data_IF_611104706000
#
_entry.id   IF_611104706000
#
_cell.length_a   1.000
_cell.length_b   1.000
_cell.length_c   1.000
_cell.angle_alpha   90.00
_cell.angle_beta   90.00
_cell.angle_gamma   90.00
#
_symmetry.space_group_name_H-M   'P 1'
#
loop_
_entity.id
_entity.type
_entity.pdbx_description
1 polymer ?
#
# COMPACT_ATOMS: atom_id res chain seq x y z
N UNK A 1 31.70 -17.45 16.85
CA UNK A 1 32.77 -17.78 16.17
C UNK A 1 32.54 -16.99 14.66
N UNK A 2 32.81 -16.30 14.15
CA UNK A 2 32.69 -15.60 13.15
C UNK A 2 33.30 -16.36 11.92
N UNK A 3 32.60 -16.49 10.92
CA UNK A 3 32.56 -16.77 9.43
C UNK A 3 34.38 -16.68 8.59
N UNK A 4 34.71 -17.94 8.35
CA UNK A 4 36.12 -17.27 7.47
C UNK A 4 35.67 -15.99 6.34
N UNK A 5 36.47 -15.04 6.48
CA UNK A 5 36.20 -14.18 5.41
C UNK A 5 35.25 -12.89 5.73
N UNK A 6 34.65 -12.90 7.00
CA UNK A 6 34.17 -12.01 7.93
C UNK A 6 34.74 -11.74 8.98
N UNK A 7 34.61 -10.10 9.70
CA UNK A 7 35.09 -10.03 10.72
C UNK A 7 33.90 -8.79 11.40
N UNK A 8 34.04 -9.15 12.74
CA UNK A 8 32.90 -8.67 13.99
C UNK A 8 33.55 -7.15 14.18
N UNK A 9 32.31 -6.25 14.00
CA UNK A 9 32.39 -4.81 13.86
C UNK A 9 30.93 -4.53 14.94
N UNK A 10 31.40 -2.87 14.85
CA UNK A 10 30.49 -2.32 16.06
C UNK A 10 28.67 -2.54 15.64
N UNK A 11 28.67 -2.83 13.74
CA UNK A 11 27.34 -2.69 13.33
C UNK A 11 27.23 -4.37 13.07
N UNK A 12 27.91 -5.29 13.36
CA UNK A 12 27.63 -6.65 13.41
C UNK A 12 28.41 -7.10 12.29
N UNK A 13 28.40 -8.28 12.00
CA UNK A 13 29.68 -8.94 10.83
C UNK A 13 29.20 -8.69 9.66
N UNK A 14 29.99 -8.31 9.29
CA UNK A 14 30.77 -7.70 7.70
C UNK A 14 31.54 -8.37 6.99
N UNK A 15 31.92 -8.58 5.85
CA UNK A 15 32.86 -8.86 4.87
C UNK A 15 33.99 -8.90 5.60
N UNK A 16 35.70 -8.80 5.61
CA UNK A 16 36.50 -8.75 5.66
C UNK A 16 36.88 -7.75 4.58
N UNK A 17 36.56 -7.37 3.64
CA UNK A 17 36.43 -6.37 2.26
C UNK A 17 35.83 -5.37 2.61
N UNK A 18 34.78 -4.90 3.32
CA UNK A 18 34.16 -4.10 3.41
C UNK A 18 34.52 -3.13 4.74
N UNK A 19 34.94 -2.00 4.98
CA UNK A 19 35.41 -1.10 5.83
C UNK A 19 34.27 -0.10 6.79
N UNK A 20 34.21 0.44 7.77
CA UNK A 20 33.39 1.02 8.53
C UNK A 20 33.93 2.46 8.74
N UNK A 21 33.18 3.10 8.70
CA UNK A 21 33.43 4.83 8.94
C UNK A 21 32.39 5.69 9.68
N UNK A 22 32.93 6.11 10.69
CA UNK A 22 31.59 7.07 11.53
C UNK A 22 31.47 8.09 10.77
N UNK A 23 29.56 8.51 10.50
CA UNK A 23 28.96 9.34 10.32
C UNK A 23 29.43 11.05 9.90
N UNK A 24 30.53 11.31 11.16
CA UNK A 24 31.21 12.46 11.12
C UNK A 24 32.37 12.62 10.37
N UNK A 25 33.05 11.41 10.01
CA UNK A 25 33.97 11.08 9.64
C UNK A 25 33.72 11.51 7.73
N UNK A 26 32.56 11.04 7.35
CA UNK A 26 32.30 10.94 6.12
C UNK A 26 31.36 12.09 5.54
N UNK A 27 30.41 12.43 6.70
CA UNK A 27 29.49 13.84 6.16
C UNK A 27 29.47 15.63 6.25
N UNK A 28 29.42 16.15 5.51
CA UNK A 28 29.35 17.75 6.07
C UNK A 28 27.83 17.44 6.13
N UNK A 29 27.52 18.31 7.00
CA UNK A 29 26.08 18.52 7.46
C UNK A 29 25.74 20.27 6.70
N UNK A 30 24.87 20.35 6.07
CA UNK A 30 24.06 21.00 5.19
C UNK A 30 23.30 22.28 6.24
N UNK A 31 23.16 23.49 5.80
CA UNK A 31 22.05 24.37 6.51
C UNK A 31 20.61 23.87 5.68
N UNK A 32 20.04 23.49 6.67
CA UNK A 32 18.11 23.46 6.50
C UNK A 32 17.93 25.15 6.29
N UNK A 33 16.32 25.04 6.08
CA UNK A 33 15.59 26.14 6.37
C UNK A 33 14.25 25.53 7.07
N UNK A 34 13.93 26.99 7.58
CA UNK A 34 12.45 26.90 8.65
C UNK A 34 11.15 26.57 8.07
N UNK A 35 10.98 26.24 6.83
CA UNK A 35 9.86 26.86 6.18
C UNK A 35 8.71 26.21 6.47
N UNK A 36 7.42 26.25 6.75
CA UNK A 36 6.60 25.34 6.81
C UNK A 36 5.72 25.26 5.45
N UNK A 37 4.83 24.03 5.54
CA UNK A 37 4.01 23.47 4.37
C UNK A 37 3.50 24.95 3.65
N UNK A 38 2.52 25.76 4.72
CA UNK A 38 1.76 26.68 3.92
C UNK A 38 3.07 27.58 3.17
N UNK A 39 4.09 28.16 3.49
CA UNK A 39 4.99 28.48 2.90
C UNK A 39 5.71 28.11 1.46
N UNK A 40 4.89 26.63 1.26
CA UNK A 40 5.39 25.83 -0.23
C UNK A 40 4.58 26.00 -1.34
N UNK A 41 4.49 26.10 -2.46
CA UNK A 41 3.41 25.67 -3.36
C UNK A 41 3.79 24.90 -4.84
N UNK A 42 3.02 24.61 -5.27
CA UNK A 42 3.07 23.88 -6.40
C UNK A 42 3.06 24.12 -7.85
N UNK A 43 2.43 25.59 -8.36
CA UNK A 43 2.57 26.75 -8.85
C UNK A 43 3.88 26.80 -9.82
N UNK A 44 4.73 26.47 -9.29
CA UNK A 44 5.80 27.28 -9.89
C UNK A 44 6.89 28.13 -8.92
N UNK A 45 8.44 28.26 -9.23
CA UNK A 45 9.14 29.04 -8.45
C UNK A 45 10.40 29.19 -8.83
N UNK A 46 11.69 29.40 -8.34
CA UNK A 46 12.64 29.59 -8.33
C UNK A 46 13.79 28.31 -7.28
N UNK A 47 12.55 28.38 -6.17
CA UNK A 47 13.93 27.22 -5.33
C UNK A 47 12.70 26.16 -4.85
N UNK A 48 13.05 24.51 -5.25
CA UNK A 48 12.29 23.74 -4.88
C UNK A 48 13.01 23.42 -3.31
N UNK A 49 11.97 22.88 -2.62
CA UNK A 49 11.57 22.30 -1.16
C UNK A 49 11.92 20.61 -0.75
N UNK A 50 12.61 20.06 -0.10
CA UNK A 50 12.48 18.56 0.66
C UNK A 50 11.95 18.86 1.96
N UNK A 51 10.48 19.00 2.14
CA UNK A 51 10.24 19.06 3.56
C UNK A 51 9.95 17.32 4.27
N UNK A 52 10.37 17.24 5.78
CA UNK A 52 10.83 16.51 6.31
C UNK A 52 9.33 15.47 6.21
N UNK A 53 8.08 15.69 5.92
CA UNK A 53 6.82 15.13 5.77
C UNK A 53 6.56 14.32 4.77
N UNK A 54 7.82 14.63 3.67
CA UNK A 54 7.41 14.17 2.00
C UNK A 54 8.29 12.63 2.26
N UNK A 55 9.39 13.00 2.94
CA UNK A 55 10.74 12.18 3.40
C UNK A 55 9.59 10.89 4.00
N UNK A 56 9.22 11.11 5.27
CA UNK A 56 8.44 10.26 5.91
C UNK A 56 7.35 9.30 5.19
N UNK A 57 6.63 9.73 4.39
CA UNK A 57 5.39 9.17 4.03
C UNK A 57 5.23 9.29 2.07
N UNK A 58 6.03 9.73 1.36
CA UNK A 58 6.39 10.22 0.29
C UNK A 58 7.24 9.32 -0.83
N UNK A 59 8.25 10.09 -0.12
CA UNK A 59 9.83 9.89 -1.52
C UNK A 59 10.69 8.58 -0.72
N UNK A 60 11.03 7.67 -1.65
CA UNK A 60 11.55 6.03 -1.52
C UNK A 60 12.89 7.09 -0.89
N UNK A 61 13.56 5.70 -0.34
CA UNK A 61 15.09 5.75 -0.43
C UNK A 61 16.28 6.35 -1.16
N UNK A 62 15.96 6.27 -2.47
CA UNK A 62 16.66 7.69 -3.36
C UNK A 62 15.60 8.11 -4.08
N UNK A 63 15.56 9.42 -4.58
CA UNK A 63 14.29 10.26 -4.69
C UNK A 63 15.14 10.90 -5.99
N UNK A 64 14.64 10.57 -7.19
CA UNK A 64 15.17 11.44 -8.23
C UNK A 64 14.26 12.72 -8.72
N UNK A 65 14.85 13.53 -8.38
CA UNK A 65 14.69 15.08 -8.73
C UNK A 65 13.96 15.41 -9.87
N UNK A 66 14.34 14.35 -10.79
CA UNK A 66 14.04 15.10 -12.01
C UNK A 66 12.64 14.59 -12.59
N UNK A 67 12.13 13.72 -12.00
CA UNK A 67 10.57 12.89 -12.51
C UNK A 67 9.59 13.34 -11.08
N UNK A 68 9.98 13.85 -9.74
CA UNK A 68 9.25 13.89 -8.38
C UNK A 68 8.86 15.65 -8.25
N UNK A 69 7.64 15.81 -8.54
CA UNK A 69 7.21 16.78 -8.24
C UNK A 69 7.60 17.19 -6.81
N UNK A 70 8.95 18.14 -7.15
CA UNK A 70 8.55 19.03 -5.53
C UNK A 70 8.07 20.04 -5.48
N UNK A 71 7.48 20.18 -4.18
CA UNK A 71 7.10 22.12 -3.66
C UNK A 71 8.22 23.13 -3.51
N UNK A 72 7.39 24.27 -4.63
CA UNK A 72 8.65 25.67 -4.95
C UNK A 72 7.97 26.13 -3.36
N UNK A 73 9.33 27.15 -3.15
CA UNK A 73 9.13 28.03 -2.10
C UNK A 73 8.15 29.48 -2.94
N UNK A 74 7.23 29.94 -1.51
CA UNK A 74 6.63 31.07 -2.26
C UNK A 74 7.38 31.87 -2.44
N UNK A 75 7.36 32.83 -3.03
CA UNK A 75 8.33 33.96 -3.50
C UNK A 75 9.20 34.94 -2.46
N UNK A 76 7.79 35.07 -1.72
CA UNK A 76 8.34 36.23 -0.74
C UNK A 76 9.60 35.64 0.24
N UNK A 77 9.64 34.32 0.55
CA UNK A 77 10.26 33.53 1.16
C UNK A 77 11.46 32.57 0.76
N UNK A 78 11.63 33.08 -0.71
CA UNK A 78 13.03 32.50 -1.49
C UNK A 78 14.31 32.80 -0.75
N UNK A 79 14.37 33.91 -0.40
CA UNK A 79 15.69 34.21 0.60
C UNK A 79 15.81 33.83 2.20
N UNK A 80 15.46 33.37 2.24
CA UNK A 80 15.53 32.46 3.77
C UNK A 80 15.82 31.68 3.54
N UNK A 81 16.20 30.39 2.03
CA UNK A 81 16.47 29.61 1.73
C UNK A 81 17.55 29.71 0.43
N UNK A 82 18.72 31.12 0.61
CA UNK A 82 19.49 31.18 -0.02
C UNK A 82 20.77 30.42 -0.40
N UNK A 83 21.20 29.41 0.73
CA UNK A 83 22.51 28.37 1.18
C UNK A 83 22.05 27.31 1.33
N UNK A 84 22.75 26.18 1.15
CA UNK A 84 22.30 24.76 1.26
C UNK A 84 21.90 24.34 0.33
N UNK A 85 22.29 24.46 -1.32
CA UNK A 85 22.00 23.77 -2.35
C UNK A 85 22.47 22.76 -2.49
N UNK A 86 21.20 21.40 -2.46
CA UNK A 86 21.61 20.32 -2.57
C UNK A 86 22.20 19.86 -3.91
N UNK A 87 22.71 18.80 -4.34
CA UNK A 87 23.87 17.90 -5.44
C UNK A 87 23.01 16.56 -5.15
N UNK A 88 23.74 15.69 -6.49
CA UNK A 88 23.36 14.53 -6.47
C UNK A 88 24.24 14.02 -5.42
N UNK A 89 23.68 12.75 -5.04
CA UNK A 89 24.28 12.01 -3.72
C UNK A 89 24.43 12.65 -2.30
N UNK A 90 23.45 13.71 -2.17
CA UNK A 90 23.06 14.31 -0.77
C UNK A 90 22.50 13.74 -0.50
N UNK A 91 22.73 13.12 1.08
CA UNK A 91 21.43 12.69 1.80
C UNK A 91 20.62 13.22 2.82
N UNK A 92 19.37 13.37 2.73
CA UNK A 92 18.23 14.36 3.68
C UNK A 92 17.67 13.20 4.18
N UNK A 93 17.81 13.60 5.92
CA UNK A 93 17.43 12.66 7.00
C UNK A 93 16.11 13.54 7.81
N UNK A 94 15.20 12.81 7.77
CA UNK A 94 14.31 13.38 8.56
C UNK A 94 14.44 13.39 10.44
N UNK A 95 14.84 14.49 10.65
CA UNK A 95 15.12 14.52 12.39
C UNK A 95 13.78 14.43 13.47
N UNK A 96 12.97 14.30 12.53
CA UNK A 96 11.76 14.36 13.52
C UNK A 96 10.19 13.45 12.65
N UNK A 97 10.25 12.53 13.80
CA UNK A 97 8.44 11.72 12.96
C UNK A 97 7.56 11.52 14.51
N UNK A 98 6.21 11.03 14.25
CA UNK A 98 5.41 11.06 15.33
C UNK A 98 5.75 9.45 15.74
N UNK A 99 6.53 8.72 15.48
CA UNK A 99 6.53 7.61 15.97
C UNK A 99 8.62 6.98 15.79
N UNK A 100 8.92 5.54 15.77
CA UNK A 100 10.61 5.22 15.51
C UNK A 100 10.80 5.31 14.04
N UNK A 101 10.18 5.71 12.70
CA UNK A 101 10.88 5.95 11.81
C UNK A 101 11.16 7.06 11.62
N UNK A 102 11.98 8.09 12.93
CA UNK A 102 12.99 9.12 12.98
C UNK A 102 13.93 8.63 12.35
N UNK A 103 14.81 9.34 11.73
CA UNK A 103 15.73 9.05 10.76
C UNK A 103 16.02 8.47 9.47
N UNK A 104 14.59 8.05 8.96
CA UNK A 104 14.04 7.70 7.76
C UNK A 104 14.77 8.97 6.25
N UNK A 105 15.65 8.26 5.67
CA UNK A 105 16.04 9.40 4.28
C UNK A 105 16.48 9.21 3.11
N UNK A 106 16.19 10.08 2.26
CA UNK A 106 16.34 10.25 1.31
C UNK A 106 17.68 10.58 0.54
N UNK A 107 18.27 9.44 -0.47
CA UNK A 107 19.36 9.80 -1.20
C UNK A 107 18.58 11.06 -2.54
N UNK A 108 19.39 11.84 -2.53
CA UNK A 108 19.05 12.68 -4.29
C UNK A 108 19.90 12.42 -4.96
N UNK A 109 19.10 12.59 -6.42
CA UNK A 109 19.42 11.95 -7.36
C UNK A 109 18.77 12.85 -8.90
N UNK A 110 19.51 13.36 -9.88
CA UNK A 110 19.14 14.00 -10.72
C UNK A 110 18.50 15.47 -11.02
N UNK A 111 18.98 16.18 -9.92
CA UNK A 111 19.01 17.81 -9.07
C UNK A 111 19.28 18.16 -10.85
N UNK A 112 20.16 18.08 -11.96
CA UNK A 112 20.36 18.96 -12.97
C UNK A 112 20.53 20.44 -12.76
N UNK A 113 19.91 21.35 -12.89
CA UNK A 113 19.76 22.86 -12.97
C UNK A 113 19.01 23.46 -12.37
N UNK A 114 18.61 22.35 -10.90
CA UNK A 114 17.43 22.80 -10.08
C UNK A 114 18.27 23.36 -8.76
N UNK A 115 17.41 24.05 -8.50
CA UNK A 115 17.68 24.72 -6.67
C UNK A 115 16.66 24.13 -5.87
N UNK A 116 17.25 22.81 -5.43
CA UNK A 116 16.58 22.30 -4.40
C UNK A 116 17.33 22.40 -2.87
N UNK A 117 16.30 23.21 -1.72
CA UNK A 117 16.92 22.77 -0.77
C UNK A 117 16.56 21.66 0.40
N UNK A 118 17.02 21.80 1.42
CA UNK A 118 16.22 21.07 2.26
C UNK A 118 15.44 21.79 3.26
N UNK A 119 14.38 21.21 3.93
CA UNK A 119 13.32 21.80 4.50
C UNK A 119 13.54 21.75 6.01
N UNK A 120 12.13 22.32 7.00
CA UNK A 120 11.85 21.76 8.06
C UNK A 120 12.13 20.67 8.17
N UNK A 121 12.55 20.38 10.22
CA UNK A 121 13.02 19.27 10.35
C UNK A 121 13.66 18.52 9.54
N UNK A 122 14.91 18.70 8.82
CA UNK A 122 15.71 17.66 8.47
C UNK A 122 17.04 17.88 8.37
N UNK A 123 17.90 17.14 8.28
CA UNK A 123 19.24 16.82 8.40
C UNK A 123 19.49 16.62 7.08
N UNK A 124 20.52 17.78 6.22
CA UNK A 124 20.87 17.26 4.72
C UNK A 124 21.91 17.04 4.90
N UNK A 125 22.71 15.89 4.47
CA UNK A 125 24.10 15.55 4.83
C UNK A 125 24.85 15.47 3.34
N UNK A 126 26.00 15.94 3.60
CA UNK A 126 27.03 15.57 1.72
C UNK A 126 28.15 15.12 2.48
N UNK A 127 28.42 14.29 1.69
CA UNK A 127 29.53 13.31 1.46
C UNK A 127 30.62 13.87 1.44
N UNK A 128 31.87 14.04 2.23
CA UNK A 128 33.22 15.27 2.14
C UNK A 128 33.88 14.80 1.39
N UNK A 129 33.72 13.36 0.23
CA UNK A 129 34.57 12.72 -0.52
C UNK A 129 33.48 11.97 -1.36
N UNK A 130 33.33 12.54 -2.75
CA UNK A 130 32.04 12.22 -3.74
C UNK A 130 32.30 10.85 -3.89
N UNK A 131 33.87 10.32 -4.20
CA UNK A 131 33.94 9.14 -4.58
C UNK A 131 33.85 7.99 -3.65
N UNK A 132 33.71 8.21 -2.52
CA UNK A 132 33.52 7.23 -1.32
C UNK A 132 32.31 5.98 -1.33
N UNK A 133 31.21 6.74 -2.19
CA UNK A 133 29.81 6.43 -1.77
C UNK A 133 29.57 5.94 -3.46
N UNK A 134 29.22 4.85 -3.68
CA UNK A 134 28.55 4.37 -5.18
C UNK A 134 27.43 5.22 -4.96
N UNK A 135 26.48 6.22 -6.35
CA UNK A 135 25.46 6.65 -6.31
C UNK A 135 23.80 5.67 -5.80
N UNK A 136 22.97 5.98 -4.94
CA UNK A 136 21.74 5.66 -4.57
C UNK A 136 22.44 4.38 -3.19
N UNK A 137 23.40 4.00 -3.30
CA UNK A 137 24.01 3.08 -2.31
C UNK A 137 23.54 3.77 -0.44
N UNK A 138 23.66 4.95 0.11
CA UNK A 138 23.21 5.84 0.99
C UNK A 138 21.83 5.53 1.84
N UNK A 139 21.29 5.96 0.36
CA UNK A 139 19.76 6.05 0.24
C UNK A 139 19.59 4.79 0.87
N UNK A 140 19.80 3.51 0.16
CA UNK A 140 19.68 2.19 0.27
C UNK A 140 19.95 1.52 2.61
N UNK A 141 21.36 1.80 2.17
CA UNK A 141 21.93 1.30 3.83
C UNK A 141 21.85 2.63 4.74
N UNK A 142 21.43 3.41 4.72
CA UNK A 142 20.97 4.75 5.80
C UNK A 142 19.74 3.93 6.23
N UNK A 143 18.36 3.47 5.00
CA UNK A 143 16.90 3.35 5.58
C UNK A 143 17.13 1.67 6.25
N UNK A 144 18.06 1.03 6.12
CA UNK A 144 18.29 -0.35 6.84
C UNK A 144 18.79 -0.65 8.20
N UNK A 145 18.12 -1.75 8.78
CA UNK A 145 18.43 -1.72 10.12
C UNK A 145 18.95 -1.84 10.81
N UNK A 146 20.72 -1.90 10.16
CA UNK A 146 21.54 -2.02 10.60
C UNK A 146 22.08 -0.61 10.61
N UNK A 147 22.13 0.50 10.16
CA UNK A 147 22.19 1.96 10.24
C UNK A 147 20.89 2.27 11.00
N UNK A 148 19.68 2.08 10.79
CA UNK A 148 18.50 2.85 11.53
C UNK A 148 18.77 2.42 12.69
N UNK A 149 19.10 0.72 13.50
CA UNK A 149 18.66 0.73 14.84
C UNK A 149 19.67 1.26 15.67
N UNK A 150 20.81 2.04 14.82
CA UNK A 150 21.89 3.04 15.74
C UNK A 150 21.21 3.91 16.44
N UNK A 151 20.25 4.59 16.12
CA UNK A 151 19.50 5.66 16.08
C UNK A 151 18.66 5.66 17.45
N UNK A 152 17.97 4.42 17.29
CA UNK A 152 16.59 3.70 18.22
C UNK A 152 17.27 4.38 19.85
N UNK A 153 18.41 4.29 20.27
CA UNK A 153 18.89 4.72 21.64
C UNK A 153 19.05 6.38 21.84
N UNK A 154 18.89 7.15 21.09
CA UNK A 154 18.97 8.38 20.58
C UNK A 154 18.04 9.14 20.80
N UNK A 155 16.68 8.38 20.44
CA UNK A 155 15.54 9.18 19.75
C UNK A 155 14.94 9.26 21.44
N UNK A 156 14.12 10.67 21.50
CA UNK A 156 14.24 11.89 22.52
C UNK A 156 12.77 12.10 21.67
N UNK A 157 11.52 12.48 23.48
CA UNK A 157 10.14 12.38 22.91
C UNK A 157 9.22 11.60 23.34
N UNK A 158 7.93 11.93 23.54
CA UNK A 158 6.62 11.37 23.98
C UNK A 158 5.85 11.39 22.88
N UNK A 159 5.30 12.21 22.40
CA UNK A 159 4.12 12.17 21.07
C UNK A 159 4.74 12.44 19.96
N UNK A 160 6.29 12.80 19.51
CA UNK A 160 7.04 13.46 18.70
C UNK A 160 8.46 13.03 18.90
N UNK A 161 8.47 11.91 18.01
CA UNK A 161 9.87 11.24 18.21
C UNK A 161 11.42 12.19 17.55
N UNK A 162 11.93 12.34 18.06
CA UNK A 162 13.24 13.49 17.43
C UNK A 162 14.73 12.80 17.34
N UNK A 163 15.84 12.65 16.69
CA UNK A 163 16.97 12.87 16.78
C UNK A 163 18.03 13.83 16.62
N UNK A 164 19.17 13.86 17.29
CA UNK A 164 19.95 15.18 17.25
C UNK A 164 21.03 14.67 16.09
N UNK A 165 21.62 15.69 16.06
CA UNK A 165 23.00 15.76 14.92
C UNK A 165 23.87 15.41 15.48
N UNK A 166 23.69 15.70 16.85
CA UNK A 166 25.62 14.79 17.69
C UNK A 166 24.83 13.57 17.87
N UNK A 167 23.46 12.75 17.92
CA UNK A 167 23.25 11.28 18.18
C UNK A 167 23.57 10.88 16.76
N UNK A 168 23.38 11.34 15.61
CA UNK A 168 23.69 10.74 14.27
C UNK A 168 25.40 10.75 13.89
N UNK A 169 26.05 11.73 14.22
CA UNK A 169 27.60 12.42 14.38
C UNK A 169 28.81 10.71 14.76
N UNK A 170 27.59 9.95 15.80
CA UNK A 170 28.56 8.83 16.42
C UNK A 170 28.19 7.18 15.45
N UNK A 171 26.92 7.70 14.61
CA UNK A 171 26.97 6.43 14.35
C UNK A 171 27.80 5.65 12.89
N UNK A 172 27.80 4.69 12.44
CA UNK A 172 28.48 3.58 11.88
C UNK A 172 28.44 3.69 10.62
N UNK A 173 28.98 3.83 9.41
CA UNK A 173 28.53 3.35 8.05
C UNK A 173 29.26 2.26 7.97
N UNK A 174 29.05 1.06 7.33
CA UNK A 174 29.54 0.22 6.32
C UNK A 174 29.93 0.67 4.88
N UNK A 175 31.68 0.20 4.45
CA UNK A 175 31.36 0.73 3.17
C UNK A 175 32.45 -0.24 2.39
N UNK A 176 31.40 -0.63 1.68
CA UNK A 176 31.82 -1.97 0.48
C UNK A 176 32.57 -1.39 -0.54
N UNK A 177 33.45 -2.24 -0.98
CA UNK A 177 34.26 -1.95 -2.67
C UNK A 177 33.25 -1.43 -3.16
N UNK A 178 33.60 0.20 -3.77
CA UNK A 178 32.71 0.43 -4.93
C UNK A 178 32.21 -0.24 -6.10
N UNK A 179 33.03 -1.01 -6.58
CA UNK A 179 31.78 -1.95 -7.59
C UNK A 179 30.96 -2.65 -7.11
N UNK A 180 31.12 -3.50 -5.87
CA UNK A 180 29.89 -4.01 -5.09
C UNK A 180 28.82 -2.58 -4.30
N UNK A 181 28.89 -1.95 -3.75
CA UNK A 181 27.79 -0.32 -3.89
C UNK A 181 27.29 -0.36 -4.86
N UNK A 182 27.67 -0.08 -5.78
CA UNK A 182 27.25 -0.02 -7.44
C UNK A 182 26.33 -1.14 -8.08
N UNK A 183 26.69 -2.63 -7.34
CA UNK A 183 25.79 -3.64 -8.02
C UNK A 183 24.63 -3.88 -6.97
N UNK A 184 24.76 -4.01 -5.46
CA UNK A 184 23.74 -3.67 -4.72
C UNK A 184 22.97 -2.54 -4.80
N UNK A 185 23.62 -1.29 -5.14
CA UNK A 185 22.09 -0.35 -5.61
C UNK A 185 21.65 -0.65 -6.95
N UNK A 186 21.64 -1.06 -7.66
CA UNK A 186 21.48 -1.59 -9.26
C UNK A 186 20.33 -2.34 -8.66
N UNK A 187 20.87 -3.64 -8.19
CA UNK A 187 20.17 -4.72 -8.20
C UNK A 187 18.70 -4.34 -6.98
N UNK A 188 18.99 -3.03 -5.82
CA UNK A 188 17.93 -2.88 -5.19
C UNK A 188 16.52 -1.76 -6.19
N UNK A 189 17.53 -0.78 -6.35
CA UNK A 189 16.93 0.11 -7.58
C UNK A 189 15.74 -0.75 -8.97
N UNK A 190 16.42 -1.83 -9.65
CA UNK A 190 15.67 -2.83 -10.06
C UNK A 190 14.09 -3.40 -10.16
N UNK A 191 14.46 -3.61 -8.53
CA UNK A 191 13.22 -4.34 -7.76
C UNK A 191 12.08 -3.15 -7.67
N UNK A 192 12.80 -2.07 -6.87
CA UNK A 192 11.88 -1.01 -6.82
C UNK A 192 10.81 -0.13 -7.88
N UNK A 193 12.02 -0.22 -8.89
CA UNK A 193 11.50 -0.22 -10.58
C UNK A 193 10.48 -0.93 -10.70
N UNK A 194 10.16 -1.99 -10.48
CA UNK A 194 9.22 -3.08 -10.50
C UNK A 194 8.36 -3.31 -9.93
N UNK A 195 8.67 -2.82 -8.49
CA UNK A 195 7.22 -2.02 -7.69
C UNK A 195 6.47 -1.25 -7.76
N UNK A 196 6.87 -0.33 -7.81
CA UNK A 196 6.39 0.95 -8.73
C UNK A 196 6.05 0.99 -9.75
N UNK A 197 6.45 0.27 -11.02
CA UNK A 197 5.67 -0.43 -12.39
C UNK A 197 4.37 -1.24 -11.61
N UNK A 198 4.18 -2.45 -11.19
CA UNK A 198 2.80 -3.26 -10.81
C UNK A 198 2.08 -1.92 -9.87
N UNK A 199 2.25 -1.13 -9.06
CA UNK A 199 1.26 -0.45 -8.58
C UNK A 199 0.96 0.56 -9.34
N UNK A 200 1.52 1.20 -10.61
CA UNK A 200 0.37 1.89 -11.72
C UNK A 200 0.08 1.19 -12.44
N UNK A 201 0.53 -0.07 -12.84
CA UNK A 201 -0.73 -1.05 -13.60
C UNK A 201 -1.62 -1.79 -12.83
N UNK A 202 -1.68 -1.92 -11.67
CA UNK A 202 -2.71 -2.32 -10.81
C UNK A 202 -3.74 -1.02 -11.08
N UNK A 203 -3.43 0.44 -10.49
CA UNK A 203 -3.99 1.51 -10.46
C UNK A 203 -4.75 1.46 -11.68
N UNK A 204 -3.98 1.57 -12.60
CA UNK A 204 -4.60 1.52 -14.39
C UNK A 204 -5.66 0.80 -14.32
N UNK A 205 -5.32 -0.64 -14.13
CA UNK A 205 -6.47 -2.24 -14.47
C UNK A 205 -7.49 -1.51 -13.05
N UNK A 206 -7.87 -0.95 -12.20
CA UNK A 206 -8.95 -0.69 -11.28
C UNK A 206 -9.26 0.56 -12.27
N UNK A 207 -9.00 1.49 -12.69
CA UNK A 207 -9.54 2.44 -13.89
C UNK A 207 -10.11 1.62 -15.13
N UNK A 208 -9.78 0.93 -16.05
CA UNK A 208 -10.35 0.23 -16.53
C UNK A 208 -11.40 -0.67 -16.12
N UNK A 209 -11.33 -1.49 -15.14
CA UNK A 209 -12.65 -2.13 -14.27
C UNK A 209 -13.68 -1.23 -14.17
N UNK A 210 -13.36 -0.32 -13.56
CA UNK A 210 -14.59 0.91 -13.18
C UNK A 210 -15.05 1.90 -14.95
N UNK A 211 -14.60 1.93 -15.63
CA UNK A 211 -14.68 2.68 -16.82
C UNK A 211 -15.78 1.33 -17.65
N UNK A 212 -15.61 0.04 -17.44
CA UNK A 212 -15.89 -0.99 -17.61
C UNK A 212 -17.44 -1.03 -17.33
N UNK A 213 -17.36 -1.40 -15.77
CA UNK A 213 -18.48 -1.54 -14.83
C UNK A 213 -19.18 -0.29 -15.53
N UNK A 214 -19.17 0.81 -15.80
CA UNK A 214 -20.28 2.13 -15.75
C UNK A 214 -20.44 1.84 -17.12
N UNK A 215 -19.62 1.44 -18.56
CA UNK A 215 -20.04 1.09 -19.99
C UNK A 215 -20.98 0.02 -19.82
N UNK A 216 -21.06 -1.09 -19.14
CA UNK A 216 -21.72 -2.23 -19.54
C UNK A 216 -22.63 -2.84 -18.72
N UNK A 217 -22.16 -2.14 -17.73
CA UNK A 217 -23.40 -2.47 -16.61
C UNK A 217 -24.78 -1.38 -16.49
N UNK A 218 -24.69 -0.20 -17.61
CA UNK A 218 -25.90 0.25 -17.90
C UNK A 218 -26.27 0.13 -19.07
N UNK A 219 -25.86 -0.70 -20.40
CA UNK A 219 -26.15 -0.97 -20.98
C UNK A 219 -25.56 0.26 -22.16
N UNK A 220 -24.66 1.36 -21.84
CA UNK A 220 -24.56 2.39 -22.93
C UNK A 220 -23.35 1.45 -23.83
N UNK A 221 -22.77 0.51 -23.61
CA UNK A 221 -21.93 -0.40 -24.57
C UNK A 221 -22.43 -1.66 -24.14
N UNK A 222 -22.80 -2.56 -25.41
CA UNK A 222 -23.70 -3.66 -25.34
C UNK A 222 -22.05 -4.17 -26.58
N UNK A 223 -21.98 -5.51 -25.81
CA UNK A 223 -21.60 -7.05 -26.14
C UNK A 223 -22.04 -6.75 -27.56
N UNK A 224 -21.40 -7.71 -28.57
CA UNK A 224 -21.41 -8.05 -30.16
C UNK A 224 -22.17 -9.42 -29.61
N UNK A 225 -23.26 -9.39 -31.03
CA UNK A 225 -24.02 -10.51 -30.62
C UNK A 225 -25.36 -10.70 -29.13
N UNK A 226 -25.27 -9.52 -28.89
CA UNK A 226 -26.59 -9.25 -27.81
C UNK A 226 -27.45 -8.07 -28.67
N UNK A 227 -28.52 -8.11 -28.66
CA UNK A 227 -29.58 -7.18 -28.86
C UNK A 227 -31.37 -7.07 -27.85
N UNK A 228 -32.08 -6.21 -27.95
CA UNK A 228 -33.25 -6.34 -27.41
C UNK A 228 -32.63 -5.28 -26.51
N UNK A 229 -33.73 -4.68 -25.60
CA UNK A 229 -34.31 -3.58 -24.75
C UNK A 229 -33.83 -4.01 -23.16
N UNK A 230 -33.01 -3.75 -22.37
CA UNK A 230 -32.73 -3.52 -21.19
C UNK A 230 -33.98 -2.90 -20.32
N UNK A 231 -34.47 -3.84 -19.45
CA UNK A 231 -35.29 -3.05 -18.45
C UNK A 231 -34.80 -2.92 -17.26
N UNK A 232 -35.39 -1.51 -16.89
CA UNK A 232 -35.43 -1.58 -14.99
C UNK A 232 -36.13 -2.87 -14.68
N UNK A 233 -35.97 -3.42 -13.34
CA UNK A 233 -36.35 -4.56 -12.51
C UNK A 233 -36.12 -4.51 -11.29
N UNK A 234 -36.89 -4.40 -10.20
CA UNK A 234 -36.94 -5.18 -8.70
C UNK A 234 -36.20 -6.23 -8.92
N UNK A 235 -34.98 -6.24 -7.64
CA UNK A 235 -34.17 -7.56 -7.32
C UNK A 235 -35.07 -8.86 -6.84
N UNK A 236 -36.20 -8.58 -6.44
CA UNK A 236 -36.93 -9.47 -5.71
C UNK A 236 -37.55 -10.61 -7.06
N UNK A 237 -37.46 -10.17 -8.04
CA UNK A 237 -37.66 -10.81 -9.25
C UNK A 237 -37.10 -12.21 -9.76
N UNK A 238 -35.75 -11.43 -9.31
CA UNK A 238 -34.47 -12.45 -9.43
C UNK A 238 -33.56 -13.24 -8.83
N UNK A 239 -34.01 -12.40 -7.26
CA UNK A 239 -33.09 -12.92 -6.21
C UNK A 239 -34.00 -13.67 -5.16
N UNK A 240 -33.51 -14.49 -4.30
CA UNK A 240 -34.07 -14.65 -2.98
C UNK A 240 -32.81 -14.16 -1.97
N UNK A 241 -33.24 -13.28 -1.09
CA UNK A 241 -31.96 -13.29 -0.31
C UNK A 241 -31.86 -13.81 1.08
N UNK A 242 -31.25 -14.87 1.71
CA UNK A 242 -31.06 -15.51 2.97
C UNK A 242 -30.44 -14.74 3.93
N UNK A 243 -30.85 -14.43 5.34
CA UNK A 243 -30.17 -14.34 6.38
C UNK A 243 -29.53 -15.08 6.94
N UNK A 244 -28.13 -15.24 7.23
CA UNK A 244 -27.72 -16.47 8.37
C UNK A 244 -28.43 -16.21 9.37
N UNK A 245 -27.95 -17.31 10.30
CA UNK A 245 -28.36 -18.03 11.86
C UNK A 245 -27.72 -17.49 12.78
N UNK A 246 -28.47 -17.30 13.47
CA UNK A 246 -27.60 -16.53 14.91
C UNK A 246 -26.99 -17.51 15.90
N UNK A 247 -26.09 -18.30 15.43
CA UNK A 247 -25.21 -18.81 16.38
C UNK A 247 -24.69 -18.29 17.94
N UNK A 248 -24.46 -19.20 18.50
CA UNK A 248 -24.26 -18.92 20.22
C UNK A 248 -22.91 -19.07 20.01
N UNK A 249 -22.74 -17.68 20.60
CA UNK A 249 -21.40 -17.50 21.07
C UNK A 249 -20.57 -18.21 21.72
N UNK A 250 -21.38 -19.31 22.68
CA UNK A 250 -21.12 -20.51 23.66
C UNK A 250 -20.22 -21.18 22.81
N UNK A 251 -19.83 -21.85 21.28
CA UNK A 251 -19.82 -22.09 20.65
C UNK A 251 -18.46 -22.10 19.75
N UNK A 252 -18.36 -20.48 20.02
CA UNK A 252 -17.20 -19.62 19.09
C UNK A 252 -15.83 -20.55 19.54
N UNK A 253 -14.97 -20.35 19.03
CA UNK A 253 -13.50 -20.94 19.18
C UNK A 253 -12.66 -20.07 18.01
N UNK A 254 -11.40 -20.29 18.33
CA UNK A 254 -10.15 -19.37 17.34
C UNK A 254 -9.26 -20.85 16.88
N UNK A 255 -9.75 -22.11 17.56
CA UNK A 255 -8.75 -23.43 17.39
C UNK A 255 -9.19 -24.60 16.06
N UNK A 256 -10.18 -23.50 15.19
CA UNK A 256 -10.28 -24.56 14.03
C UNK A 256 -11.55 -25.33 14.70
N UNK A 257 -12.22 -25.79 15.24
CA UNK A 257 -12.76 -26.79 15.73
C UNK A 257 -14.09 -26.57 14.98
N UNK A 258 -14.55 -27.03 14.67
CA UNK A 258 -15.88 -27.26 13.82
C UNK A 258 -16.13 -26.22 12.25
N UNK A 259 -17.05 -25.64 11.96
CA UNK A 259 -16.71 -24.88 10.57
C UNK A 259 -16.22 -23.24 11.08
N UNK A 260 -15.70 -22.89 9.89
CA UNK A 260 -15.17 -21.20 9.69
C UNK A 260 -17.06 -20.86 10.52
N UNK A 261 -17.14 -19.83 10.74
CA UNK A 261 -18.17 -18.47 10.84
C UNK A 261 -17.58 -17.39 10.33
N UNK A 262 -18.91 -17.31 9.10
CA UNK A 262 -18.77 -15.77 8.33
C UNK A 262 -19.55 -15.06 8.91
N UNK A 263 -19.03 -13.93 9.87
CA UNK A 263 -19.11 -12.53 10.33
C UNK A 263 -19.29 -11.39 9.21
N UNK A 264 -19.91 -9.97 9.27
CA UNK A 264 -19.94 -9.17 8.69
C UNK A 264 -18.79 -8.61 8.00
N UNK A 265 -17.24 -8.18 9.19
CA UNK A 265 -16.20 -8.25 9.34
C UNK A 265 -15.58 -8.99 8.22
N UNK A 266 -15.80 -10.34 8.57
CA UNK A 266 -15.13 -11.56 7.75
C UNK A 266 -15.22 -11.27 6.07
N UNK A 267 -15.46 -10.35 5.63
CA UNK A 267 -16.31 -10.08 3.97
C UNK A 267 -15.24 -9.19 3.59
N UNK A 268 -14.44 -8.57 4.50
CA UNK A 268 -13.07 -7.55 4.43
C UNK A 268 -11.96 -8.48 4.82
N UNK A 269 -11.61 -8.60 5.78
CA UNK A 269 -10.41 -9.03 6.24
C UNK A 269 -10.60 -10.69 7.05
N UNK A 270 -9.52 -10.91 6.90
CA UNK A 270 -9.04 -12.42 7.93
C UNK A 270 -8.59 -11.81 9.20
N UNK A 271 -8.94 -10.61 9.69
CA UNK A 271 -7.54 -10.43 11.40
C UNK A 271 -8.48 -11.12 12.12
N UNK A 272 -9.39 -11.86 12.73
CA UNK A 272 -10.57 -12.28 13.66
C UNK A 272 -11.20 -13.44 13.33
N UNK A 273 -10.38 -15.11 12.38
CA UNK A 273 -11.43 -15.69 12.13
C UNK A 273 -12.05 -16.38 13.05
N UNK A 274 -13.43 -16.70 13.43
CA UNK A 274 -13.86 -17.95 14.30
C UNK A 274 -14.57 -19.15 13.56
N UNK A 275 -14.51 -20.20 14.58
CA UNK A 275 -15.30 -21.56 13.68
C UNK A 275 -16.93 -21.55 14.97
N UNK A 276 -17.15 -22.48 14.87
CA UNK A 276 -18.06 -22.88 15.53
C UNK A 276 -18.55 -24.25 15.59
N UNK A 277 -18.76 -25.73 16.59
CA UNK A 277 -18.95 -26.44 16.73
C UNK A 277 -20.11 -26.88 16.63
N UNK A 278 -21.31 -25.47 17.10
CA UNK A 278 -23.03 -25.63 17.18
C UNK A 278 -23.22 -26.20 16.01
N UNK A 279 -24.32 -27.41 15.89
CA UNK A 279 -24.86 -28.18 15.30
C UNK A 279 -25.89 -27.20 14.01
N UNK A 280 -25.63 -27.21 12.98
CA UNK A 280 -25.97 -26.39 11.84
C UNK A 280 -27.36 -27.13 10.49
N UNK A 281 -27.90 -26.37 10.18
CA UNK A 281 -28.70 -26.64 9.42
C UNK A 281 -27.95 -26.47 7.79
N UNK A 282 -27.87 -27.02 6.70
CA UNK A 282 -27.10 -27.69 5.26
C UNK A 282 -27.70 -26.14 5.05
N UNK A 283 -28.47 -25.30 4.51
CA UNK A 283 -28.65 -24.47 3.98
C UNK A 283 -28.21 -22.95 4.45
N UNK A 284 -27.59 -23.26 5.66
CA UNK A 284 -26.63 -21.77 6.20
C UNK A 284 -25.15 -21.89 5.71
N UNK A 285 -24.65 -23.38 5.01
CA UNK A 285 -23.21 -23.81 4.76
C UNK A 285 -23.33 -22.85 3.26
N UNK A 286 -22.05 -21.88 3.13
CA UNK A 286 -21.78 -21.26 2.11
C UNK A 286 -20.55 -21.59 1.83
N UNK A 287 -20.42 -21.67 0.08
CA UNK A 287 -19.15 -22.05 -0.84
C UNK A 287 -18.43 -20.88 -1.21
N UNK A 288 -17.55 -21.43 -2.21
CA UNK A 288 -16.96 -20.19 -2.82
C UNK A 288 -17.92 -20.10 -4.15
N UNK A 289 -17.70 -18.78 -4.67
CA UNK A 289 -18.61 -18.46 -5.45
C UNK A 289 -20.41 -17.43 -5.02
N UNK A 290 -20.73 -18.01 -3.36
CA UNK A 290 -21.49 -17.49 -2.87
C UNK A 290 -21.54 -16.02 -2.67
N UNK A 291 -22.45 -15.54 -3.32
CA UNK A 291 -21.93 -13.87 -3.50
C UNK A 291 -23.20 -13.40 -1.69
N UNK A 292 -22.24 -13.00 -0.95
CA UNK A 292 -22.81 -12.38 0.41
C UNK A 292 -22.68 -10.89 0.50
N UNK A 293 -23.73 -10.45 1.21
CA UNK A 293 -23.49 -8.93 1.90
C UNK A 293 -23.45 -8.66 3.13
N UNK A 294 -22.81 -8.04 3.81
CA UNK A 294 -22.92 -7.08 4.90
C UNK A 294 -24.05 -6.71 5.25
N UNK A 295 -24.79 -6.86 6.25
CA UNK A 295 -26.08 -6.22 7.05
C UNK A 295 -25.92 -5.11 7.89
N UNK A 296 -24.91 -4.97 8.43
CA UNK A 296 -24.42 -3.82 9.31
C UNK A 296 -23.37 -3.33 8.94
N UNK A 297 -23.60 -1.17 9.03
CA UNK A 297 -22.45 -0.72 8.21
C UNK A 297 -21.82 -0.61 6.63
N UNK A 298 -21.08 -2.18 6.48
CA UNK A 298 -21.08 -2.15 5.13
C UNK A 298 -21.49 -3.09 4.12
N UNK A 299 -22.32 -2.89 2.80
CA UNK A 299 -23.45 -3.58 2.68
C UNK A 299 -22.77 -3.49 0.85
N UNK A 300 -21.24 -3.49 0.77
CA UNK A 300 -20.52 -3.70 -0.63
C UNK A 300 -20.60 -5.45 -0.76
N UNK A 301 -21.40 -5.96 -1.62
CA UNK A 301 -21.55 -7.08 -2.08
C UNK A 301 -20.26 -7.88 -2.43
N UNK A 302 -19.36 -9.04 -1.45
CA UNK A 302 -18.28 -9.93 -1.56
C UNK A 302 -18.72 -11.45 -1.80
N UNK A 303 -17.76 -11.32 -3.27
CA UNK A 303 -17.62 -12.98 -3.93
C UNK A 303 -16.76 -13.86 -2.64
N UNK A 304 -17.49 -14.82 -1.94
CA UNK A 304 -17.23 -15.57 -0.80
C UNK A 304 -16.02 -16.94 -1.71
N UNK A 305 -14.81 -16.69 -1.32
CA UNK A 305 -13.15 -17.10 -2.08
C UNK A 305 -12.43 -17.98 -0.60
N UNK A 306 -13.20 -18.27 0.36
CA UNK A 306 -12.23 -18.95 1.88
C UNK A 306 -13.08 -20.10 2.13
N UNK A 307 -13.62 -20.58 0.91
CA UNK A 307 -13.92 -22.19 1.14
C UNK A 307 -14.93 -22.71 1.93
N UNK A 308 -16.02 -23.44 2.79
CA UNK A 308 -16.97 -23.46 3.50
C UNK A 308 -17.04 -23.41 4.48
N UNK A 309 -18.36 -22.45 4.96
CA UNK A 309 -18.28 -21.96 6.07
C UNK A 309 -19.71 -21.40 6.57
N UNK A 310 -20.27 -21.25 7.76
CA UNK A 310 -21.68 -21.26 7.91
C UNK A 310 -21.88 -19.17 8.13
N UNK A 311 -23.48 -19.13 7.55
CA UNK A 311 -23.87 -17.55 7.09
C UNK A 311 -24.61 -17.27 8.58
N UNK A 312 -23.80 -16.20 9.24
CA UNK A 312 -24.31 -15.87 10.75
C UNK A 312 -25.23 -14.84 9.97
N UNK A 313 -26.32 -14.27 11.25
CA UNK A 313 -27.22 -13.40 11.16
C UNK A 313 -27.23 -12.20 10.70
N UNK A 314 -25.96 -11.60 10.45
CA UNK A 314 -25.26 -10.14 10.09
C UNK A 314 -24.88 -10.50 8.68
N UNK A 315 -25.08 -11.45 8.04
CA UNK A 315 -24.61 -11.61 6.37
C UNK A 315 -25.40 -12.38 5.74
N UNK A 316 -25.97 -11.39 4.93
CA UNK A 316 -26.97 -12.26 4.06
C UNK A 316 -26.63 -13.14 2.85
N UNK A 317 -26.85 -14.01 1.99
CA UNK A 317 -26.34 -14.64 0.90
C UNK A 317 -27.38 -14.53 0.01
N UNK A 318 -26.94 -14.03 -1.38
CA UNK A 318 -27.89 -13.40 -2.58
C UNK A 318 -28.15 -15.07 -3.01
N UNK A 319 -29.07 -15.61 -3.25
CA UNK A 319 -29.83 -16.82 -4.00
C UNK A 319 -30.17 -16.51 -5.20
N UNK A 320 -29.71 -16.75 -6.62
CA UNK A 320 -30.48 -16.36 -7.93
C UNK A 320 -31.61 -17.56 -8.48
N UNK A 321 -32.53 -16.73 -8.71
CA UNK A 321 -33.83 -17.55 -9.75
C UNK A 321 -32.95 -17.31 -10.91
N UNK A 322 -34.00 -18.74 -11.60
CA UNK A 322 -33.97 -19.08 -13.06
C UNK A 322 -33.16 -18.49 -14.01
N UNK A 323 -33.33 -17.03 -14.01
CA UNK A 323 -32.97 -15.82 -14.89
C UNK A 323 -32.06 -15.41 -14.41
N UNK A 324 -31.00 -15.36 -13.58
CA UNK A 324 -29.85 -14.38 -13.35
C UNK A 324 -28.59 -15.02 -12.85
N UNK A 325 -27.58 -14.57 -13.89
CA UNK A 325 -26.23 -14.72 -12.80
C UNK A 325 -26.06 -14.30 -12.26
N UNK A 326 -25.34 -14.88 -11.27
CA UNK A 326 -25.42 -14.16 -10.02
C UNK A 326 -23.67 -13.15 -10.01
N UNK A 327 -23.04 -13.83 -10.61
CA UNK A 327 -21.90 -12.90 -10.95
C UNK A 327 -21.96 -11.69 -11.07
N UNK A 328 -23.40 -11.38 -12.34
CA UNK A 328 -23.51 -10.74 -13.21
C UNK A 328 -24.45 -9.12 -12.02
N UNK A 329 -24.83 -10.05 -11.11
CA UNK A 329 -25.48 -9.33 -9.47
C UNK A 329 -24.75 -8.93 -8.72
N UNK A 330 -23.31 -9.46 -8.22
CA UNK A 330 -22.74 -9.24 -7.69
C UNK A 330 -22.17 -7.93 -8.41
N UNK A 331 -21.73 -8.09 -9.60
CA UNK A 331 -21.22 -6.37 -10.07
C UNK A 331 -22.46 -5.16 -10.03
N UNK A 332 -23.57 -5.70 -10.17
CA UNK A 332 -25.08 -4.82 -11.00
C UNK A 332 -24.99 -3.65 -9.31
N UNK A 333 -25.05 -5.14 -8.20
CA UNK A 333 -25.43 -4.37 -7.31
C UNK A 333 -24.61 -3.50 -6.28
N UNK A 334 -23.21 -3.09 -7.15
CA UNK A 334 -22.04 -2.75 -6.20
C UNK A 334 -22.53 -1.12 -5.63
N UNK A 335 -22.93 -0.49 -7.12
CA UNK A 335 -23.54 1.07 -6.89
C UNK A 335 -24.57 1.16 -6.47
N UNK A 336 -25.96 0.22 -6.63
CA UNK A 336 -26.83 0.45 -5.55
C UNK A 336 -27.01 0.28 -4.33
N UNK A 337 -26.11 -0.62 -3.78
CA UNK A 337 -25.60 -1.16 -2.18
C UNK A 337 -24.73 0.21 -1.74
N UNK A 338 -24.07 0.81 -2.43
CA UNK A 338 -23.17 1.92 -2.12
C UNK A 338 -24.19 3.36 -1.61
N UNK A 339 -24.52 3.08 -2.52
CA UNK A 339 -25.30 4.65 -2.57
C UNK A 339 -26.76 4.38 -1.62
N UNK A 340 -27.45 3.06 -1.42
CA UNK A 340 -28.23 2.59 0.03
C UNK A 340 -27.63 3.08 1.03
N UNK A 341 -26.21 2.78 1.47
CA UNK A 341 -25.14 2.87 2.30
C UNK A 341 -24.96 4.53 2.74
N UNK A 342 -24.71 5.01 1.80
CA UNK A 342 -24.30 6.70 1.47
C UNK A 342 -25.70 7.48 2.12
N UNK A 343 -26.75 7.19 1.25
CA UNK A 343 -27.99 7.89 1.21
C UNK A 343 -29.05 8.07 2.92
N UNK A 344 -27.80 7.05 3.87
CA UNK A 344 -29.15 7.27 5.08
C UNK A 344 -28.05 8.09 6.33
N UNK A 345 -28.35 8.95 7.15
CA UNK A 345 -27.84 9.66 7.65
C UNK A 345 -26.84 9.17 8.56
N UNK A 346 -25.57 10.29 8.99
CA UNK A 346 -24.37 9.74 9.65
C UNK A 346 -24.84 9.49 11.10
N UNK A 347 -26.09 9.58 11.77
CA UNK A 347 -26.22 9.02 13.14
C UNK A 347 -26.52 7.71 13.53
N UNK A 348 -26.64 6.94 12.63
CA UNK A 348 -27.05 5.48 13.39
C UNK A 348 -26.24 4.41 12.34
N UNK A 349 -26.46 3.44 12.98
CA UNK A 349 -25.35 1.92 12.95
C UNK A 349 -26.56 1.64 11.68
N UNK A 350 -25.81 1.66 10.49
CA UNK A 350 -27.07 1.26 9.30
C UNK A 350 -26.99 -0.11 9.39
N UNK A 351 -28.41 -0.64 9.13
CA UNK A 351 -28.64 -1.94 9.42
C UNK A 351 -29.33 -1.93 7.41
N UNK A 352 -29.17 -3.35 6.93
CA UNK A 352 -29.44 -3.76 5.38
C UNK A 352 -30.72 -4.55 5.80
N UNK A 353 -31.86 -4.35 5.58
CA UNK A 353 -32.97 -5.32 5.56
C UNK A 353 -32.76 -6.59 4.86
N UNK A 354 -33.77 -7.36 4.48
CA UNK A 354 -33.94 -8.46 3.51
C UNK A 354 -34.89 -7.28 2.59
N UNK A 355 -35.75 -6.60 2.88
CA UNK A 355 -36.78 -6.11 1.85
C UNK A 355 -35.79 -4.92 1.24
N UNK A 356 -35.00 -4.32 1.58
CA UNK A 356 -33.86 -3.33 1.06
C UNK A 356 -33.76 -4.49 -0.19
N UNK A 357 -32.88 -5.14 0.37
CA UNK A 357 -32.23 -5.98 -1.27
C UNK A 357 -33.35 -6.08 -2.46
N UNK A 358 -34.59 -6.76 -2.10
CA UNK A 358 -36.05 -6.79 -2.75
C UNK A 358 -35.81 -5.61 -3.32
N UNK A 359 -35.93 -4.61 -3.04
CA UNK A 359 -36.26 -3.44 -3.13
C UNK A 359 -35.62 -2.82 -4.68
N UNK A 360 -34.20 -2.68 -4.18
CA UNK A 360 -33.27 -2.24 -5.36
C UNK A 360 -33.66 -2.73 -6.85
N UNK A 361 -33.60 -1.51 -7.31
CA UNK A 361 -34.10 -1.22 -9.01
C UNK A 361 -32.53 -1.48 -9.90
N UNK A 362 -31.83 -2.90 -10.53
CA UNK A 362 -31.16 -2.98 -11.49
C UNK A 362 -31.57 -2.80 -12.64
N UNK A 363 -31.09 -2.12 -13.65
CA UNK A 363 -30.92 -2.22 -15.00
C UNK A 363 -30.32 -3.57 -15.61
N UNK A 364 -31.28 -4.61 -16.26
CA UNK A 364 -31.39 -6.18 -16.55
C UNK A 364 -31.38 -6.20 -18.45
N UNK A 365 -30.03 -7.03 -18.71
CA UNK A 365 -30.23 -7.45 -19.56
C UNK A 365 -31.25 -8.42 -20.09
N UNK A 366 -31.54 -8.77 -21.17
CA UNK A 366 -32.87 -9.18 -21.59
C UNK A 366 -32.69 -10.75 -21.26
N UNK A 367 -31.48 -11.42 -21.12
CA UNK A 367 -31.13 -12.47 -21.14
C UNK A 367 -29.76 -12.88 -20.66
N UNK A 368 -30.09 -14.13 -20.16
CA UNK A 368 -29.12 -14.71 -18.91
C UNK A 368 -27.03 -14.82 -19.52
N UNK A 369 -27.61 -15.28 -20.61
CA UNK A 369 -26.33 -15.46 -21.80
C UNK A 369 -25.66 -14.09 -22.01
N UNK A 370 -26.42 -12.73 -22.02
CA UNK A 370 -25.37 -11.33 -21.77
C UNK A 370 -24.96 -10.49 -20.53
N UNK A 371 -26.02 -11.29 -19.27
CA UNK A 371 -25.40 -11.31 -18.17
C UNK A 371 -24.11 -11.31 -18.04
N UNK A 372 -24.13 -13.47 -17.92
CA UNK A 372 -22.89 -13.72 -18.08
C UNK A 372 -21.34 -13.49 -19.02
N UNK A 373 -22.10 -12.83 -20.16
CA UNK A 373 -20.81 -12.36 -20.70
C UNK A 373 -20.11 -11.46 -20.32
N UNK A 374 -20.69 -10.20 -19.42
CA UNK A 374 -20.24 -9.32 -19.19
C UNK A 374 -19.96 -9.64 -17.88
N UNK A 375 -20.40 -10.60 -16.75
CA UNK A 375 -19.93 -10.79 -15.52
C UNK A 375 -18.40 -11.35 -15.92
N UNK A 376 -18.30 -12.21 -16.90
CA UNK A 376 -17.21 -12.66 -17.11
C UNK A 376 -15.82 -11.65 -17.72
N UNK A 377 -16.35 -11.06 -18.46
CA UNK A 377 -15.29 -9.73 -18.53
C UNK A 377 -14.76 -9.14 -17.57
N UNK A 378 -15.54 -8.80 -16.66
CA UNK A 378 -15.54 -7.91 -15.30
C UNK A 378 -14.32 -9.17 -14.66
N UNK A 379 -15.15 -9.81 -14.11
CA UNK A 379 -13.87 -11.23 -13.69
C UNK A 379 -13.02 -11.31 -13.69
N UNK A 380 -12.66 -11.07 -15.07
CA UNK A 380 -11.06 -11.56 -16.17
C UNK A 380 -10.53 -10.35 -15.36
N UNK A 381 -11.04 -9.58 -15.39
CA UNK A 381 -10.25 -8.05 -15.39
C UNK A 381 -9.68 -8.17 -13.40
N UNK A 382 -10.88 -8.93 -12.59
CA UNK A 382 -10.67 -8.90 -10.59
C UNK A 382 -9.43 -9.70 -11.14
N UNK A 383 -9.74 -11.09 -11.34
CA UNK A 383 -8.33 -11.98 -11.70
C UNK A 383 -6.91 -11.54 -12.32
N UNK A 384 -6.97 -10.04 -13.12
CA UNK A 384 -5.87 -10.04 -13.23
C UNK A 384 -5.00 -8.83 -11.94
N UNK A 385 -6.31 -8.19 -11.35
CA UNK A 385 -6.09 -7.43 -10.69
C UNK A 385 -5.44 -7.92 -9.64
N UNK A 386 -5.90 -8.96 -8.84
CA UNK A 386 -5.19 -10.14 -8.08
C UNK A 386 -4.12 -10.53 -8.40
N UNK A 387 -3.68 -11.43 -9.09
CA UNK A 387 -2.60 -11.86 -9.96
C UNK A 387 -1.54 -10.78 -9.69
N UNK A 388 -1.48 -9.60 -9.66
CA UNK A 388 -0.55 -8.27 -10.00
C UNK A 388 -0.34 -8.06 -8.55
N UNK A 389 -1.58 -8.08 -7.59
CA UNK A 389 -1.99 -7.63 -5.69
C UNK A 389 -0.67 -8.97 -5.47
N UNK A 390 -1.22 -10.02 -5.74
CA UNK A 390 -0.03 -11.05 -5.39
C UNK A 390 1.62 -10.91 -5.91
N UNK A 391 1.37 -10.47 -7.05
CA UNK A 391 3.25 -10.03 -7.81
C UNK A 391 3.70 -8.80 -6.65
N UNK A 392 2.67 -7.91 -6.64
CA UNK A 392 3.34 -6.96 -5.84
C UNK A 392 3.82 -7.32 -4.29
N UNK A 393 3.11 -7.78 -3.54
CA UNK A 393 3.73 -8.20 -2.17
C UNK A 393 4.40 -9.54 -2.53
N UNK A 394 4.67 -10.53 -3.85
CA UNK A 394 5.93 -11.17 -3.56
C UNK A 394 7.16 -10.20 -3.55
N UNK A 395 7.21 -9.47 -4.80
CA UNK A 395 8.41 -8.60 -4.95
C UNK A 395 8.49 -7.56 -3.60
N UNK A 396 7.91 -7.31 -3.01
CA UNK A 396 8.05 -6.62 -1.67
C UNK A 396 8.84 -6.95 -0.50
N UNK A 397 8.82 -8.74 -0.69
CA UNK A 397 8.80 -9.49 0.28
C UNK A 397 10.63 -9.89 -0.08
N UNK A 398 10.73 -9.77 -1.48
CA UNK A 398 12.26 -10.50 -2.07
C UNK A 398 13.12 -9.25 -1.73
N UNK A 399 12.65 -7.85 -1.77
CA UNK A 399 13.16 -6.52 -1.84
C UNK A 399 13.70 -6.58 -0.27
N UNK A 400 12.77 -7.05 0.44
CA UNK A 400 13.26 -7.27 2.10
C UNK A 400 14.29 -8.19 2.26
N UNK A 401 14.48 -9.15 1.89
CA UNK A 401 14.87 -10.06 1.65
C UNK A 401 16.70 -10.06 0.77
N UNK A 402 16.46 -9.12 -0.15
CA UNK A 402 17.37 -8.67 -0.78
C UNK A 402 18.32 -7.34 -0.48
N UNK A 403 17.52 -6.34 0.87
CA UNK A 403 17.82 -5.53 1.09
C UNK A 403 19.18 -6.30 2.46
N UNK A 404 17.95 -7.52 3.33
CA UNK A 404 19.18 -8.28 4.34
C UNK A 404 20.14 -8.64 4.19
N UNK A 405 20.06 -9.61 2.88
CA UNK A 405 21.29 -9.77 2.28
C UNK A 405 22.31 -9.51 1.75
N UNK A 406 21.94 -8.19 0.82
CA UNK A 406 23.04 -7.67 0.04
C UNK A 406 23.66 -6.44 1.42
N UNK A 407 22.98 -5.81 1.97
CA UNK A 407 22.98 -4.55 2.77
C UNK A 407 23.87 -4.86 3.87
N UNK A 408 24.49 -6.34 4.29
CA UNK A 408 24.91 -6.92 5.25
C UNK A 408 26.27 -7.50 4.92
N UNK A 409 26.27 -7.49 3.58
CA UNK A 409 27.32 -8.43 2.53
C UNK A 409 27.00 -10.14 3.07
N UNK A 410 25.79 -10.71 3.21
CA UNK A 410 25.81 -12.11 3.23
C UNK A 410 25.45 -12.77 2.36
N UNK A 411 25.35 -12.17 1.15
CA UNK A 411 25.18 -12.46 -0.27
C UNK A 411 26.29 -11.49 -1.00
N UNK A 412 27.51 -12.10 -1.37
CA UNK A 412 28.02 -10.63 -2.40
C UNK A 412 27.94 -10.88 -3.60
N UNK A 413 27.99 -9.77 -4.43
CA UNK A 413 27.91 -9.58 -6.48
C UNK A 413 28.60 -9.67 -6.79
N UNK A 414 30.15 -9.27 -6.30
CA UNK A 414 31.07 -9.26 -7.01
C UNK A 414 32.03 -10.42 -6.08
#
# INVERSE_FOLDING_TARGET
>A
MVMPGYKQTEIGVLPDSWDTITFEECFTILPNNTLSRAELNYNGGEVQNIHYGDILVKFPAVLDCSTEGLPYINKENVSKASKGFLRDGDLIMADTAEDVIVGKSTEVIGIGDSKIVSGLHTIPCRPRDAEMFAPKWLGYFINYCTYHDQLIPYITGIKVSSVSKSAISSTVIAVPPKPEQEAIAEALTDIDTLIVNLEKLISKKRAIKQGAMQELLTGRRRLPGFDGEWKEAAMDLYVDFQVGFPFSSAYFNSNSDGLRLVKNRDLKSDDQVYFTSEPYATEYVVENDDILIGMDGDFLPCRWQKGKALLNQRVGRLLPKKNLDVLFAYYALQKPLAELQNGTGATTVKHLSHGDIKKLIVLMPPTKEEQSAIAEILSDVDLEIEQLQLSLVKYMLVKQGMMSELLTGRIRLV
#
